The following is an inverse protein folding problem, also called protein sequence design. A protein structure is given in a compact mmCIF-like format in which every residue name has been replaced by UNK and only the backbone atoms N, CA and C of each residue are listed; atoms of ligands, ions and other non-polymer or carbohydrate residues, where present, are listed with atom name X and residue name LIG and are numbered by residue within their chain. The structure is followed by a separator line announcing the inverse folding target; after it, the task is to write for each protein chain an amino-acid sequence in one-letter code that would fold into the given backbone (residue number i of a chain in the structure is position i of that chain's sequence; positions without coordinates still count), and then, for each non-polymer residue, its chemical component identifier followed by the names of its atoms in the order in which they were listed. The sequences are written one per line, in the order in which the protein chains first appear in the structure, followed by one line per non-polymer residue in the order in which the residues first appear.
data_IF_038327990430
#
_entry.id   IF_038327990430
#
_cell.length_a   1.000
_cell.length_b   1.000
_cell.length_c   1.000
_cell.angle_alpha   90.00
_cell.angle_beta   90.00
_cell.angle_gamma   90.00
#
_symmetry.space_group_name_H-M   'P 1'
#
loop_
_entity.id
_entity.type
_entity.pdbx_description
1 polymer ?
#
# COMPACT_ATOMS: atom_id res chain seq x y z
N UNK A 1 -45.90 -51.46 46.43
CA UNK A 1 -46.00 -51.06 44.69
C UNK A 1 -46.17 -50.10 44.30
N UNK A 2 -45.42 -49.06 44.51
CA UNK A 2 -45.67 -47.30 44.18
C UNK A 2 -44.88 -47.14 43.19
N UNK A 3 -45.18 -47.05 41.94
CA UNK A 3 -43.86 -46.77 40.65
C UNK A 3 -44.15 -44.87 40.01
N UNK A 4 -43.30 -43.91 40.89
CA UNK A 4 -43.56 -42.88 40.78
C UNK A 4 -42.59 -42.68 39.15
N UNK A 5 -43.73 -41.87 38.49
CA UNK A 5 -42.95 -41.44 37.34
C UNK A 5 -43.59 -40.01 37.29
N UNK A 6 -42.15 -39.08 36.79
CA UNK A 6 -42.07 -37.89 36.49
C UNK A 6 -42.76 -36.81 35.28
N UNK A 7 -43.65 -35.81 35.62
CA UNK A 7 -44.30 -35.03 34.42
C UNK A 7 -43.02 -34.61 34.38
N UNK A 8 -43.30 -34.22 32.64
CA UNK A 8 -42.10 -33.48 32.04
C UNK A 8 -43.28 -32.22 31.51
N UNK A 9 -42.81 -31.12 32.01
CA UNK A 9 -43.82 -29.73 31.43
C UNK A 9 -43.01 -29.20 30.65
N UNK A 10 -43.59 -29.12 29.30
CA UNK A 10 -43.29 -28.49 28.43
C UNK A 10 -43.32 -26.79 28.43
N UNK A 11 -42.51 -26.51 28.60
CA UNK A 11 -42.49 -24.48 28.03
C UNK A 11 -42.08 -24.36 27.01
N UNK A 12 -43.12 -24.01 26.13
CA UNK A 12 -42.70 -22.95 24.90
C UNK A 12 -42.29 -22.05 25.36
N UNK A 13 -40.68 -21.83 24.58
CA UNK A 13 -40.02 -20.50 24.87
C UNK A 13 -40.41 -19.92 23.41
N UNK A 14 -40.96 -18.78 23.13
CA UNK A 14 -41.33 -18.20 21.85
C UNK A 14 -39.73 -17.70 21.51
N UNK A 15 -38.91 -17.70 20.43
CA UNK A 15 -37.53 -17.29 19.81
C UNK A 15 -37.87 -15.83 19.30
N UNK A 16 -38.19 -14.84 20.02
CA UNK A 16 -37.90 -13.43 19.12
C UNK A 16 -37.41 -13.15 18.35
N UNK A 17 -37.28 -12.82 17.11
CA UNK A 17 -36.59 -12.76 16.28
C UNK A 17 -36.30 -11.65 16.53
N UNK A 18 -35.11 -10.99 17.47
CA UNK A 18 -34.38 -9.71 17.54
C UNK A 18 -33.78 -9.68 15.73
N UNK A 19 -34.15 -8.21 15.17
CA UNK A 19 -33.31 -7.74 14.04
C UNK A 19 -32.14 -7.89 14.01
N UNK A 20 -31.28 -8.66 13.59
CA UNK A 20 -29.64 -8.27 13.21
C UNK A 20 -29.27 -6.91 13.60
N UNK A 21 -28.70 -6.52 14.81
CA UNK A 21 -27.57 -5.91 14.42
C UNK A 21 -26.59 -6.07 13.60
N UNK A 22 -26.57 -4.97 12.48
CA UNK A 22 -25.72 -4.91 11.56
C UNK A 22 -24.26 -4.93 12.96
N UNK A 23 -23.68 -5.84 13.01
CA UNK A 23 -22.13 -5.59 13.59
C UNK A 23 -21.36 -4.15 12.88
N UNK A 24 -20.66 -3.61 13.65
CA UNK A 24 -19.45 -2.68 12.99
C UNK A 24 -18.86 -3.41 12.35
N UNK A 25 -18.81 -4.02 11.21
CA UNK A 25 -17.93 -4.25 10.54
C UNK A 25 -16.55 -3.49 11.16
N UNK A 26 -15.57 -4.07 12.01
CA UNK A 26 -14.52 -3.91 12.41
C UNK A 26 -13.76 -3.71 11.45
N UNK A 27 -13.24 -2.22 11.20
CA UNK A 27 -13.07 -2.04 9.94
C UNK A 27 -11.23 -2.54 9.93
N UNK A 28 -11.20 -3.17 8.54
CA UNK A 28 -9.80 -4.10 8.36
C UNK A 28 -8.81 -2.84 7.92
N UNK A 29 -7.94 -2.63 9.17
CA UNK A 29 -7.03 -1.34 8.63
C UNK A 29 -5.57 -2.39 8.47
N UNK A 30 -5.61 -3.43 7.96
CA UNK A 30 -4.61 -4.33 7.86
C UNK A 30 -3.74 -5.14 9.64
N UNK A 31 -2.69 -5.51 9.36
CA UNK A 31 -2.34 -6.02 11.15
C UNK A 31 -1.54 -5.49 11.72
N UNK A 32 -2.01 -5.30 12.92
CA UNK A 32 -1.46 -4.79 14.13
C UNK A 32 -0.36 -4.85 14.28
N UNK A 33 0.49 -4.18 14.37
CA UNK A 33 1.75 -3.55 15.00
C UNK A 33 1.79 -3.51 16.92
N UNK A 34 0.74 -2.55 17.60
CA UNK A 34 0.80 -2.36 18.78
C UNK A 34 0.56 -0.82 18.78
N UNK A 35 0.50 -0.57 20.05
CA UNK A 35 -0.19 0.86 20.56
C UNK A 35 1.19 1.38 21.09
N UNK A 36 1.00 2.49 20.36
CA UNK A 36 2.35 3.99 20.57
C UNK A 36 2.23 3.79 22.05
N UNK A 37 3.45 3.80 22.71
CA UNK A 37 3.47 4.17 24.51
C UNK A 37 3.07 5.81 24.59
N UNK A 38 2.65 6.12 25.72
CA UNK A 38 2.28 7.91 25.93
C UNK A 38 3.65 8.12 26.60
N UNK A 39 3.87 8.53 26.36
CA UNK A 39 5.85 9.03 26.76
C UNK A 39 5.40 10.83 27.20
N UNK A 40 5.28 11.73 26.37
CA UNK A 40 4.81 12.80 26.37
C UNK A 40 3.97 13.54 25.37
N UNK A 41 3.06 14.73 25.70
CA UNK A 41 2.14 15.32 25.05
C UNK A 41 1.17 14.72 24.16
N UNK A 42 0.46 13.67 25.25
CA UNK A 42 -0.30 13.00 24.68
C UNK A 42 -0.49 12.31 23.79
N UNK A 43 0.69 11.60 23.46
CA UNK A 43 1.31 10.75 22.12
C UNK A 43 0.09 9.17 22.55
N UNK A 44 -0.45 9.35 21.85
CA UNK A 44 -1.59 7.38 21.31
C UNK A 44 -1.75 6.92 20.46
N UNK A 45 -2.57 5.88 20.20
CA UNK A 45 -2.60 5.48 18.94
C UNK A 45 -2.27 3.90 18.99
N UNK A 46 -3.29 3.59 17.76
CA UNK A 46 -3.74 1.88 17.18
C UNK A 46 -2.37 1.89 16.06
N UNK A 47 -1.46 1.34 16.02
CA UNK A 47 -0.56 1.40 14.62
C UNK A 47 -0.40 0.24 13.95
N UNK A 48 -1.26 0.10 12.81
CA UNK A 48 -1.22 -1.15 11.78
C UNK A 48 -0.43 -0.88 10.64
N UNK A 49 0.08 -2.44 10.00
CA UNK A 49 1.08 -2.59 8.65
C UNK A 49 -0.22 -2.20 7.45
N UNK A 50 -0.47 -1.40 7.10
CA UNK A 50 -1.63 -1.71 5.57
C UNK A 50 -0.61 -2.67 4.40
N UNK A 51 0.74 -2.36 4.49
CA UNK A 51 1.44 -2.96 3.46
C UNK A 51 2.98 -3.10 3.68
N UNK A 52 3.81 -3.41 3.48
CA UNK A 52 5.55 -3.57 3.75
C UNK A 52 6.16 -2.21 3.38
N UNK A 53 5.17 -0.73 3.16
CA UNK A 53 5.76 0.18 3.27
C UNK A 53 4.92 1.57 3.97
N UNK A 54 3.85 0.89 4.22
CA UNK A 54 2.51 2.15 4.91
C UNK A 54 1.77 1.73 5.62
N UNK A 55 2.09 2.34 6.63
CA UNK A 55 1.79 2.43 8.06
C UNK A 55 0.28 3.11 8.53
N UNK A 56 -0.76 2.61 9.35
CA UNK A 56 -2.01 3.53 9.33
C UNK A 56 -2.14 3.50 10.91
N UNK A 57 -2.19 4.43 11.46
CA UNK A 57 -2.58 4.87 13.29
C UNK A 57 -3.64 4.88 13.47
N UNK A 58 -4.73 4.63 13.88
CA UNK A 58 -6.10 4.10 14.36
C UNK A 58 -6.20 5.57 15.75
N UNK A 59 -6.88 6.64 16.10
CA UNK A 59 -7.39 7.38 16.83
C UNK A 59 -5.82 7.84 16.93
N UNK A 60 -4.79 8.50 16.39
CA UNK A 60 -4.41 9.22 16.68
C UNK A 60 -4.18 10.37 17.03
N UNK A 61 -3.43 10.54 18.90
CA UNK A 61 -3.49 12.06 18.99
C UNK A 61 -2.19 12.45 19.54
N UNK A 62 -2.14 13.31 19.38
CA UNK A 62 -0.69 14.41 20.02
C UNK A 62 -1.35 15.85 20.12
N UNK A 63 -0.84 16.17 21.13
CA UNK A 63 -1.32 18.06 21.50
C UNK A 63 -1.15 18.97 20.63
N UNK A 64 0.25 18.73 19.86
CA UNK A 64 0.83 20.28 19.08
C UNK A 64 1.89 20.68 19.73
N UNK A 65 2.08 20.88 21.24
CA UNK A 65 3.01 21.35 22.11
C UNK A 65 4.83 21.26 21.31
N UNK A 66 5.00 20.34 21.14
CA UNK A 66 6.63 19.85 20.42
C UNK A 66 7.09 20.86 19.27
N UNK A 67 7.95 21.63 19.51
CA UNK A 67 8.59 22.87 18.36
C UNK A 67 8.70 22.28 17.37
N UNK A 68 9.78 20.99 17.44
CA UNK A 68 9.86 20.47 15.81
C UNK A 68 9.39 18.47 16.06
N UNK A 69 8.44 18.08 16.41
CA UNK A 69 8.46 16.86 16.34
C UNK A 69 7.67 16.68 14.98
N UNK A 70 7.96 15.45 14.81
CA UNK A 70 7.69 14.15 13.19
C UNK A 70 7.96 13.10 13.83
N UNK A 71 7.11 12.22 12.74
CA UNK A 71 7.37 10.83 12.63
C UNK A 71 8.31 10.31 12.19
N UNK A 72 8.68 9.49 12.66
CA UNK A 72 10.00 8.91 12.85
C UNK A 72 9.81 6.83 13.04
N UNK A 73 10.86 6.37 12.06
CA UNK A 73 11.06 5.07 12.38
C UNK A 73 12.63 4.65 11.66
N UNK A 74 12.88 3.67 12.93
CA UNK A 74 14.10 3.56 12.66
C UNK A 74 14.55 1.75 12.30
N UNK A 75 15.65 1.37 11.72
CA UNK A 75 16.30 -0.20 11.66
C UNK A 75 16.90 -0.59 12.88
N UNK A 76 17.37 0.27 13.79
CA UNK A 76 17.52 0.12 15.27
C UNK A 76 16.47 0.31 16.29
N UNK A 77 16.78 -0.21 17.29
CA UNK A 77 15.74 -0.97 18.32
C UNK A 77 15.65 0.29 19.16
N UNK A 78 16.51 1.12 19.17
CA UNK A 78 16.17 2.60 19.87
C UNK A 78 15.58 3.65 19.31
N UNK A 79 14.82 4.37 20.26
CA UNK A 79 14.09 5.47 19.38
C UNK A 79 14.89 6.34 19.37
N UNK A 80 15.68 6.98 18.55
CA UNK A 80 16.85 8.00 19.06
C UNK A 80 16.71 9.08 17.58
N UNK A 81 17.47 9.88 17.48
CA UNK A 81 18.02 10.97 16.18
C UNK A 81 18.70 10.10 14.99
N UNK A 82 18.73 9.12 15.03
CA UNK A 82 19.81 8.20 14.24
C UNK A 82 18.79 7.23 13.56
N UNK A 83 17.40 7.34 13.69
CA UNK A 83 16.21 7.15 12.78
C UNK A 83 15.99 8.13 11.73
N UNK A 84 14.96 8.08 10.98
CA UNK A 84 14.81 8.71 9.64
C UNK A 84 13.32 9.33 9.68
N UNK A 85 13.12 10.61 9.25
CA UNK A 85 11.75 10.87 9.36
C UNK A 85 11.19 10.69 8.04
N UNK A 86 9.69 10.41 8.49
CA UNK A 86 8.56 10.28 7.83
C UNK A 86 8.00 11.26 7.61
N UNK A 87 7.03 11.49 6.09
CA UNK A 87 6.19 13.05 5.64
C UNK A 87 5.13 12.23 6.76
N UNK A 88 3.79 13.26 6.99
CA UNK A 88 2.90 13.73 7.11
C UNK A 88 2.02 12.78 6.20
N UNK A 89 0.56 12.76 6.81
CA UNK A 89 -0.30 12.33 6.15
C UNK A 89 -0.93 13.03 4.45
N UNK A 90 -0.17 14.04 4.66
CA UNK A 90 0.02 14.94 3.30
C UNK A 90 1.33 14.75 2.69
N UNK A 91 1.86 14.32 3.00
CA UNK A 91 3.15 14.32 2.01
C UNK A 91 4.24 15.62 2.91
N UNK A 92 3.83 16.18 4.18
CA UNK A 92 4.61 17.22 4.34
C UNK A 92 5.73 16.91 5.55
N UNK A 93 6.85 17.56 4.62
CA UNK A 93 8.08 17.12 5.66
C UNK A 93 8.07 18.19 7.18
N UNK A 94 7.07 18.70 6.83
CA UNK A 94 7.66 19.96 8.03
C UNK A 94 6.57 19.07 9.21
N UNK A 95 6.97 19.97 10.88
CA UNK A 95 6.65 19.84 11.82
C UNK A 95 5.15 19.33 11.90
N UNK A 96 5.04 18.36 12.40
CA UNK A 96 3.48 17.36 12.55
C UNK A 96 2.56 18.91 13.52
N UNK A 97 1.50 19.08 13.03
CA UNK A 97 0.09 19.40 13.62
C UNK A 97 -0.38 18.52 15.29
N UNK A 98 -1.22 19.13 15.65
CA UNK A 98 -1.86 18.92 16.66
C UNK A 98 -2.58 17.89 15.88
N UNK A 99 -3.45 16.53 16.61
CA UNK A 99 -4.34 15.73 15.81
C UNK A 99 -4.83 15.05 17.19
N UNK A 100 -6.18 15.08 16.80
CA UNK A 100 -7.37 14.19 18.46
C UNK A 100 -7.97 13.40 17.78
N UNK A 101 -7.52 11.70 17.91
CA UNK A 101 -8.25 10.64 17.51
C UNK A 101 -8.41 10.95 16.12
N UNK A 102 -7.80 11.10 15.31
CA UNK A 102 -7.47 10.88 13.77
C UNK A 102 -6.50 9.92 13.57
N UNK A 103 -7.33 9.42 12.30
CA UNK A 103 -6.46 8.24 11.49
C UNK A 103 -5.61 9.00 10.40
N UNK A 104 -4.17 8.77 10.51
CA UNK A 104 -2.87 8.96 10.13
C UNK A 104 -2.66 8.11 8.95
N UNK A 105 -1.97 8.07 7.79
CA UNK A 105 -1.63 7.13 6.73
C UNK A 105 -0.15 7.86 7.04
N UNK A 106 0.99 7.05 6.97
CA UNK A 106 2.18 7.06 6.52
C UNK A 106 2.57 6.29 5.71
N UNK A 107 3.60 6.84 4.72
CA UNK A 107 4.67 6.01 3.75
C UNK A 107 5.96 6.16 4.03
N UNK A 108 6.66 4.93 4.22
CA UNK A 108 7.89 4.57 4.55
C UNK A 108 8.48 5.26 2.71
N UNK A 109 9.76 6.53 3.49
CA UNK A 109 10.50 6.55 2.72
C UNK A 109 11.18 4.98 1.10
N UNK A 110 11.44 5.75 0.08
CA UNK A 110 11.76 5.07 -0.82
C UNK A 110 13.11 4.01 0.04
N UNK A 111 13.37 2.68 -0.53
CA UNK A 111 14.33 1.65 -0.09
C UNK A 111 13.99 1.00 1.19
N UNK A 112 12.91 2.32 2.30
CA UNK A 112 12.94 1.63 3.65
C UNK A 112 11.32 0.49 3.40
N UNK A 113 11.47 -0.19 4.10
CA UNK A 113 9.81 -1.61 4.23
C UNK A 113 10.17 -1.80 6.12
N UNK A 114 9.27 -2.35 6.37
CA UNK A 114 8.37 -2.94 7.33
C UNK A 114 9.47 -4.19 7.51
N UNK A 115 9.61 -4.84 6.31
CA UNK A 115 10.50 -6.07 7.12
C UNK A 115 12.23 -5.24 7.78
N UNK A 116 12.36 -4.28 7.71
CA UNK A 116 13.78 -3.70 8.08
C UNK A 116 13.56 -3.19 9.26
N UNK A 117 12.61 -2.40 9.50
CA UNK A 117 12.48 -1.15 10.80
C UNK A 117 11.60 -1.86 12.26
N UNK A 118 12.26 -1.84 12.62
CA UNK A 118 11.97 -2.18 14.23
C UNK A 118 11.45 -1.71 15.53
N UNK A 119 11.07 0.07 15.07
CA UNK A 119 10.66 0.90 15.94
C UNK A 119 9.73 2.21 14.89
N UNK A 120 8.89 2.31 15.34
CA UNK A 120 8.09 3.55 14.73
C UNK A 120 7.51 4.54 16.30
N UNK A 121 8.17 5.80 15.99
CA UNK A 121 7.92 6.71 16.69
C UNK A 121 7.75 8.03 16.69
N UNK A 122 7.38 8.95 17.64
CA UNK A 122 7.38 10.42 17.55
C UNK A 122 8.58 10.81 18.33
N UNK A 123 9.09 11.62 17.39
CA UNK A 123 10.29 12.40 17.88
C UNK A 123 10.13 13.64 17.92
N UNK A 124 10.83 14.61 19.04
CA UNK A 124 11.41 15.70 19.25
C UNK A 124 13.10 15.93 19.06
N UNK A 125 13.16 16.83 17.73
CA UNK A 125 14.56 16.60 17.16
C UNK A 125 15.26 18.05 18.34
N UNK A 126 14.85 18.92 18.46
CA UNK A 126 14.94 20.54 19.35
C UNK A 126 15.48 20.09 20.65
N UNK A 127 14.53 18.89 21.30
CA UNK A 127 14.96 18.32 22.36
C UNK A 127 15.62 16.85 22.38
N UNK A 128 16.07 16.52 21.45
CA UNK A 128 16.21 14.88 21.09
C UNK A 128 15.23 14.06 22.21
N UNK A 129 14.12 14.16 22.20
CA UNK A 129 13.14 13.33 23.00
C UNK A 129 12.54 12.67 22.48
N UNK A 130 11.83 11.35 22.62
CA UNK A 130 10.81 10.45 22.11
C UNK A 130 9.63 10.18 23.32
N UNK A 131 8.77 11.11 22.04
CA UNK A 131 7.27 11.18 23.00
C UNK A 131 6.33 10.34 22.99
N UNK A 132 6.74 9.18 21.94
CA UNK A 132 6.05 8.04 21.80
C UNK A 132 6.79 6.88 20.95
N UNK A 133 6.25 5.82 21.23
CA UNK A 133 7.03 4.70 20.37
C UNK A 133 6.09 3.05 20.38
N UNK A 134 6.31 2.34 19.52
CA UNK A 134 5.54 1.20 18.75
C UNK A 134 6.91 -0.01 18.35
N UNK A 135 7.44 -0.58 19.02
CA UNK A 135 8.20 -1.53 18.53
C UNK A 135 7.66 -2.72 17.86
N UNK A 136 8.29 -2.81 16.39
CA UNK A 136 8.05 -3.68 15.50
C UNK A 136 8.54 -4.93 15.21
N UNK A 137 7.24 -6.00 15.57
CA UNK A 137 7.75 -7.41 16.34
C UNK A 137 9.06 -7.79 15.56
N UNK A 138 9.86 -8.74 15.94
CA UNK A 138 10.75 -10.25 14.75
C UNK A 138 10.03 -10.91 14.24
N UNK A 139 10.13 -10.79 12.69
CA UNK A 139 9.52 -11.80 11.91
C UNK A 139 7.94 -11.24 11.51
N UNK A 140 7.84 -9.65 11.56
CA UNK A 140 6.66 -9.38 11.92
C UNK A 140 6.29 -9.24 10.04
N UNK A 141 4.57 -10.73 10.03
CA UNK A 141 4.66 -10.55 8.84
C UNK A 141 3.52 -9.57 8.20
N UNK A 142 3.79 -9.00 7.72
CA UNK A 142 2.97 -7.93 7.07
C UNK A 142 2.62 -8.18 6.27
N UNK A 143 1.07 -7.08 5.81
CA UNK A 143 0.09 -7.81 4.53
C UNK A 143 0.80 -7.75 3.44
N UNK A 144 0.43 -8.80 2.19
CA UNK A 144 1.10 -8.46 0.89
C UNK A 144 -0.31 -9.06 -0.07
N UNK A 145 0.15 -8.77 -1.41
CA UNK A 145 -0.37 -9.49 -2.25
C UNK A 145 -0.50 -10.45 -2.14
N UNK A 146 -1.40 -11.60 -2.62
CA UNK A 146 -0.95 -13.38 -2.71
C UNK A 146 -1.86 -13.39 -4.12
N UNK A 147 -1.08 -14.62 -4.77
CA UNK A 147 -1.38 -15.29 -5.89
C UNK A 147 -1.93 -16.83 -5.53
N UNK A 148 -3.14 -16.75 -5.97
CA UNK A 148 -4.02 -17.97 -5.97
C UNK A 148 -3.78 -18.99 -7.30
N UNK A 149 -4.83 -19.80 -7.47
CA UNK A 149 -4.57 -20.25 -8.83
C UNK A 149 -4.99 -20.19 -9.89
N UNK A 150 -4.87 -20.09 -11.15
CA UNK A 150 -5.47 -19.76 -12.37
C UNK A 150 -7.57 -20.15 -12.40
N UNK A 151 -8.22 -19.26 -13.16
CA UNK A 151 -9.02 -19.65 -13.69
C UNK A 151 -9.44 -20.94 -14.53
N UNK A 152 -9.51 -21.76 -14.45
CA UNK A 152 -9.53 -22.86 -15.44
C UNK A 152 -11.41 -23.44 -15.78
N UNK A 153 -11.53 -23.58 -17.11
CA UNK A 153 -13.17 -23.66 -17.21
C UNK A 153 -13.72 -24.28 -18.21
N UNK A 154 -14.69 -24.22 -18.77
CA UNK A 154 -15.20 -24.31 -20.34
C UNK A 154 -15.73 -22.90 -20.81
N UNK A 155 -15.68 -23.22 -22.29
CA UNK A 155 -16.30 -21.82 -22.73
C UNK A 155 -14.94 -20.96 -23.13
N UNK A 156 -13.58 -21.71 -23.11
CA UNK A 156 -12.53 -20.80 -23.63
C UNK A 156 -11.97 -20.13 -21.97
N UNK A 157 -12.59 -20.33 -21.15
CA UNK A 157 -12.11 -19.77 -19.44
C UNK A 157 -10.67 -20.17 -19.28
N UNK A 158 -9.59 -19.50 -18.95
CA UNK A 158 -8.46 -19.11 -18.58
C UNK A 158 -7.76 -18.29 -18.26
N UNK A 159 -6.99 -18.16 -17.16
CA UNK A 159 -6.22 -17.43 -16.89
C UNK A 159 -4.80 -18.20 -16.08
N UNK A 160 -3.43 -16.69 -16.07
CA UNK A 160 -2.39 -16.73 -15.25
C UNK A 160 -3.16 -17.19 -14.18
N UNK A 161 -2.34 -16.64 -12.85
CA UNK A 161 -2.42 -17.10 -12.03
C UNK A 161 -3.06 -15.54 -11.12
N UNK A 162 -4.29 -15.72 -10.65
CA UNK A 162 -4.63 -14.56 -10.13
C UNK A 162 -3.95 -14.01 -8.82
N UNK A 163 -3.53 -12.93 -8.55
CA UNK A 163 -3.43 -11.80 -8.00
C UNK A 163 -4.36 -11.24 -6.68
N UNK A 164 -4.73 -11.89 -5.36
CA UNK A 164 -5.29 -11.14 -4.41
C UNK A 164 -4.78 -9.39 -4.12
N UNK A 165 -5.30 -8.36 -4.63
CA UNK A 165 -4.16 -7.39 -4.39
C UNK A 165 -3.97 -6.72 -3.29
N UNK A 166 -5.48 -6.66 -2.90
CA UNK A 166 -6.03 -6.27 -1.38
C UNK A 166 -7.52 -6.76 -1.14
N UNK A 167 -8.16 -6.77 0.29
CA UNK A 167 -9.04 -7.07 0.85
C UNK A 167 -10.52 -6.94 -0.12
N UNK A 168 -10.40 -5.95 -1.40
CA UNK A 168 -11.38 -5.96 -2.17
C UNK A 168 -11.08 -6.21 -4.02
N UNK A 169 -10.00 -5.93 -3.95
CA UNK A 169 -9.31 -5.88 -5.29
C UNK A 169 -8.67 -7.55 -5.84
N UNK A 170 -8.90 -7.98 -7.33
CA UNK A 170 -8.28 -9.02 -7.97
C UNK A 170 -8.01 -8.71 -8.89
N UNK A 171 -6.91 -8.90 -9.44
CA UNK A 171 -6.18 -9.26 -10.81
C UNK A 171 -5.42 -10.22 -11.60
N UNK A 172 -6.79 -10.19 -12.41
CA UNK A 172 -6.53 -11.48 -13.32
C UNK A 172 -6.00 -11.65 -14.48
N UNK A 173 -4.92 -11.83 -14.89
CA UNK A 173 -3.65 -11.52 -15.89
C UNK A 173 -4.13 -12.61 -16.75
N UNK A 174 -4.09 -12.11 -18.17
CA UNK A 174 -4.21 -13.25 -19.54
C UNK A 174 -5.64 -13.94 -19.23
N UNK A 175 -6.56 -13.44 -18.52
CA UNK A 175 -8.07 -13.36 -18.98
C UNK A 175 -8.09 -14.05 -20.45
N UNK A 176 -8.85 -14.98 -20.82
CA UNK A 176 -9.50 -15.97 -21.88
C UNK A 176 -10.80 -15.92 -21.64
N UNK A 177 -11.91 -15.88 -22.70
CA UNK A 177 -13.59 -16.67 -22.44
C UNK A 177 -14.08 -16.22 -23.59
N UNK A 178 -14.47 -16.94 -24.57
CA UNK A 178 -14.85 -17.02 -26.02
C UNK A 178 -16.72 -15.70 -26.18
N UNK A 179 -17.10 -15.44 -25.10
CA UNK A 179 -18.08 -14.62 -25.60
C UNK A 179 -19.17 -15.63 -25.95
N UNK A 180 -19.87 -16.96 -26.07
CA UNK A 180 -20.35 -17.35 -26.67
C UNK A 180 -21.65 -17.47 -25.64
N UNK A 181 -21.85 -17.34 -24.22
CA UNK A 181 -22.93 -17.58 -23.19
C UNK A 181 -23.78 -16.17 -23.37
N UNK A 182 -25.10 -16.25 -23.33
CA UNK A 182 -25.85 -15.33 -23.16
C UNK A 182 -25.66 -14.48 -21.66
N UNK A 183 -25.10 -14.74 -20.74
CA UNK A 183 -25.72 -14.09 -19.27
C UNK A 183 -24.03 -14.51 -18.40
N UNK A 184 -23.00 -14.62 -19.11
CA UNK A 184 -22.34 -14.92 -18.30
C UNK A 184 -21.59 -13.55 -17.19
N UNK A 185 -21.12 -13.78 -16.06
CA UNK A 185 -20.86 -12.56 -15.57
C UNK A 185 -19.68 -13.27 -14.21
N UNK A 186 -18.99 -12.03 -13.84
CA UNK A 186 -17.92 -12.24 -13.21
C UNK A 186 -18.93 -12.88 -11.38
N UNK A 187 -18.55 -13.62 -10.65
CA UNK A 187 -19.17 -14.28 -9.68
C UNK A 187 -18.55 -14.66 -8.61
N UNK A 188 -19.11 -14.45 -7.08
CA UNK A 188 -17.91 -14.45 -5.91
C UNK A 188 -19.41 -15.10 -5.22
N UNK A 189 -18.93 -15.82 -4.45
CA UNK A 189 -19.96 -16.03 -3.10
C UNK A 189 -19.37 -16.92 -2.29
N UNK A 190 -20.03 -17.26 -1.08
CA UNK A 190 -19.42 -18.26 0.30
C UNK A 190 -19.54 -19.88 -0.45
N UNK A 191 -18.69 -20.72 -0.05
CA UNK A 191 -18.02 -21.82 0.32
C UNK A 191 -17.21 -22.18 -0.82
N UNK A 192 -16.80 -23.48 -1.47
CA UNK A 192 -15.89 -23.90 -2.35
C UNK A 192 -15.88 -24.17 -3.48
N UNK A 193 -17.29 -23.50 -4.18
CA UNK A 193 -18.03 -23.56 -5.25
C UNK A 193 -19.43 -22.72 -5.70
N UNK A 194 -19.33 -22.28 -6.57
CA UNK A 194 -20.41 -21.47 -7.36
C UNK A 194 -21.71 -22.12 -6.86
N UNK A 195 -22.72 -21.34 -6.92
CA UNK A 195 -24.18 -21.79 -6.73
C UNK A 195 -25.11 -20.35 -7.03
N UNK A 196 -26.16 -20.69 -7.08
CA UNK A 196 -27.20 -19.35 -7.58
C UNK A 196 -27.34 -17.88 -6.81
N UNK A 197 -26.97 -18.51 -5.58
CA UNK A 197 -26.88 -17.40 -4.35
C UNK A 197 -25.60 -16.43 -4.44
N UNK A 198 -24.67 -16.56 -5.69
CA UNK A 198 -23.56 -15.86 -5.51
C UNK A 198 -23.97 -14.28 -5.76
N UNK A 199 -23.01 -13.66 -5.34
CA UNK A 199 -23.19 -11.87 -5.88
C UNK A 199 -22.28 -11.91 -7.08
N UNK A 200 -22.76 -10.88 -8.01
CA UNK A 200 -22.07 -10.59 -9.26
C UNK A 200 -21.12 -9.66 -9.06
N UNK A 201 -19.91 -9.56 -9.46
CA UNK A 201 -19.03 -8.39 -9.58
C UNK A 201 -18.83 -8.34 -10.81
N UNK A 202 -18.87 -6.52 -10.98
CA UNK A 202 -19.22 -5.66 -12.00
C UNK A 202 -17.54 -6.20 -12.84
N UNK A 203 -17.25 -6.14 -14.02
CA UNK A 203 -16.71 -6.05 -15.01
C UNK A 203 -15.44 -4.43 -14.52
N UNK A 204 -14.28 -4.74 -15.44
CA UNK A 204 -13.54 -3.40 -15.33
C UNK A 204 -13.58 -2.60 -15.74
N UNK A 205 -14.75 -2.37 -16.13
CA UNK A 205 -15.46 -0.80 -16.78
C UNK A 205 -16.77 -0.46 -15.86
N UNK A 206 -17.02 -1.71 -14.50
CA UNK A 206 -18.11 -1.48 -13.83
C UNK A 206 -18.99 -1.66 -13.99
N UNK A 207 -19.78 -2.32 -15.28
CA UNK A 207 -20.48 -3.20 -15.63
C UNK A 207 -21.25 -4.74 -14.83
N UNK A 208 -22.39 -4.67 -14.96
CA UNK A 208 -22.79 -5.93 -14.75
C UNK A 208 -23.32 -6.96 -15.58
N UNK A 209 -23.28 -6.08 -16.77
CA UNK A 209 -23.98 -6.49 -18.18
C UNK A 209 -23.17 -8.24 -18.27
N UNK A 210 -23.68 -9.17 -19.40
CA UNK A 210 -22.86 -10.14 -20.24
C UNK A 210 -21.79 -9.80 -20.37
N UNK A 211 -20.59 -10.52 -20.11
CA UNK A 211 -19.36 -10.69 -20.18
C UNK A 211 -19.19 -10.93 -21.61
N UNK A 212 -18.34 -9.71 -22.33
CA UNK A 212 -17.89 -9.72 -23.55
C UNK A 212 -16.38 -10.94 -23.63
N UNK A 213 -16.56 -11.54 -25.03
CA UNK A 213 -15.41 -12.56 -25.35
C UNK A 213 -13.98 -11.47 -24.56
N UNK A 214 -13.22 -12.21 -23.87
CA UNK A 214 -11.74 -11.85 -23.35
C UNK A 214 -10.65 -13.21 -24.32
N UNK A 215 -9.31 -12.16 -24.70
CA UNK A 215 -8.46 -12.98 -25.70
C UNK A 215 -7.34 -12.26 -24.68
N UNK A 216 -6.76 -13.24 -23.66
CA UNK A 216 -5.59 -12.90 -22.99
C UNK A 216 -5.36 -11.43 -22.41
N UNK A 217 -6.66 -10.74 -21.77
CA UNK A 217 -6.67 -9.70 -21.29
C UNK A 217 -6.32 -9.64 -19.58
N UNK A 218 -5.50 -9.02 -19.24
CA UNK A 218 -5.86 -9.04 -18.23
C UNK A 218 -7.25 -7.72 -17.86
N UNK A 219 -7.27 -8.08 -16.52
CA UNK A 219 -8.72 -7.40 -15.96
C UNK A 219 -8.27 -7.28 -14.67
N UNK A 220 -8.78 -6.16 -13.88
CA UNK A 220 -8.68 -5.59 -12.12
C UNK A 220 -10.22 -5.67 -12.19
N UNK A 221 -10.78 -6.47 -11.15
CA UNK A 221 -12.21 -6.37 -10.35
C UNK A 221 -12.22 -5.90 -9.03
N UNK A 222 -12.84 -5.35 -9.04
CA UNK A 222 -13.28 -4.44 -7.49
C UNK A 222 -14.45 -5.65 -6.61
N UNK A 223 -14.39 -5.82 -5.64
CA UNK A 223 -15.75 -6.44 -5.23
C UNK A 223 -16.87 -5.44 -4.87
N UNK A 224 -18.06 -5.73 -5.46
CA UNK A 224 -18.75 -4.98 -5.29
C UNK A 224 -19.22 -4.66 -3.38
N UNK A 225 -20.04 -3.16 -3.07
CA UNK A 225 -20.53 -2.97 -1.88
C UNK A 225 -19.64 -2.77 -1.01
N UNK A 226 -19.97 -3.28 0.26
CA UNK A 226 -18.48 -3.82 1.52
C UNK A 226 -18.52 -5.24 1.48
N UNK A 227 -18.29 -5.91 0.51
CA UNK A 227 -17.67 -6.96 -0.11
C UNK A 227 -16.14 -7.76 0.48
N UNK A 228 -15.69 -8.10 0.96
CA UNK A 228 -13.94 -8.40 1.36
C UNK A 228 -13.95 -9.61 0.72
N UNK A 229 -12.77 -10.06 0.47
CA UNK A 229 -12.24 -11.46 0.07
C UNK A 229 -12.32 -12.27 1.47
N UNK A 230 -12.15 -11.43 2.37
CA UNK A 230 -12.27 -12.54 3.53
C UNK A 230 -14.07 -12.70 3.87
N UNK A 231 -14.66 -12.18 3.41
CA UNK A 231 -16.23 -13.11 3.17
C UNK A 231 -16.67 -14.07 1.97
N UNK A 232 -15.71 -14.39 0.79
CA UNK A 232 -15.88 -14.96 -0.04
C UNK A 232 -15.44 -16.30 -0.29
N UNK A 233 -15.61 -17.51 -0.76
CA UNK A 233 -14.92 -18.57 -1.01
C UNK A 233 -14.30 -19.30 -2.26
N UNK A 234 -14.83 -18.49 -2.93
CA UNK A 234 -14.69 -18.64 -4.79
C UNK A 234 -14.74 -17.20 -5.17
N UNK A 235 -14.19 -17.06 -6.68
CA UNK A 235 -14.18 -16.62 -7.86
C UNK A 235 -13.90 -17.28 -8.78
N UNK A 236 -15.32 -16.61 -9.75
CA UNK A 236 -15.24 -17.33 -11.26
C UNK A 236 -16.32 -16.96 -12.18
N UNK A 237 -16.78 -17.52 -13.28
CA UNK A 237 -17.51 -16.89 -14.18
C UNK A 237 -18.57 -18.04 -13.86
N UNK A 238 -19.75 -17.36 -13.80
CA UNK A 238 -20.90 -18.47 -13.80
C UNK A 238 -21.92 -17.35 -15.04
N UNK A 239 -22.93 -18.64 -15.55
CA UNK A 239 -24.11 -18.20 -16.26
C UNK A 239 -24.85 -18.45 -15.76
N UNK A 240 -25.48 -16.64 -15.28
CA UNK A 240 -27.01 -16.55 -14.65
C UNK A 240 -28.10 -17.25 -14.75
N UNK A 241 -28.18 -17.02 -16.16
CA UNK A 241 -29.46 -17.44 -17.38
C UNK A 241 -29.60 -18.91 -17.10
N UNK A 242 -28.50 -20.06 -17.18
CA UNK A 242 -28.21 -21.31 -17.41
C UNK A 242 -28.07 -21.85 -15.72
N UNK A 243 -27.43 -21.05 -15.01
CA UNK A 243 -27.20 -21.52 -13.26
C UNK A 243 -26.15 -22.90 -14.05
N UNK A 244 -25.21 -22.59 -14.58
CA UNK A 244 -24.02 -23.11 -14.74
C UNK A 244 -22.67 -22.23 -14.36
N UNK A 245 -21.84 -23.35 -13.62
CA UNK A 245 -20.51 -22.91 -13.42
C UNK A 245 -19.46 -22.84 -14.45
N UNK A 246 -18.85 -21.69 -15.24
CA UNK A 246 -17.99 -21.87 -16.47
C UNK A 246 -16.39 -22.29 -15.75
N UNK A 247 -16.39 -21.87 -14.76
CA UNK A 247 -15.09 -21.79 -14.26
C UNK A 247 -14.98 -21.27 -12.71
N UNK A 248 -14.10 -21.67 -11.66
CA UNK A 248 -13.83 -21.05 -10.88
C UNK A 248 -12.68 -21.18 -9.95
N UNK A 249 -12.07 -20.54 -9.02
CA UNK A 249 -11.08 -20.65 -8.74
C UNK A 249 -11.60 -19.96 -6.75
N UNK A 250 -11.09 -21.10 -5.76
CA UNK A 250 -11.29 -21.28 -4.29
C UNK A 250 -10.20 -20.22 -4.03
N UNK A 251 -10.53 -19.43 -2.96
CA UNK A 251 -10.45 -18.55 -2.03
C UNK A 251 -10.47 -19.12 -0.76
N UNK A 252 -8.83 -19.76 -0.78
CA UNK A 252 -7.91 -19.59 0.30
C UNK A 252 -8.05 -19.07 1.93
N UNK A 253 -8.60 -19.92 2.84
CA UNK A 253 -8.46 -19.08 4.17
C UNK A 253 -7.25 -18.80 4.93
N UNK A 254 -7.81 -17.34 5.82
CA UNK A 254 -6.41 -16.77 6.49
C UNK A 254 -5.44 -16.17 5.57
N UNK A 255 -6.22 -15.41 4.77
CA UNK A 255 -5.10 -14.78 3.51
C UNK A 255 -4.47 -13.22 4.75
N UNK A 256 -2.87 -12.98 4.75
CA UNK A 256 -2.36 -11.59 4.93
C UNK A 256 -2.55 -10.20 3.88
N UNK A 257 -3.87 -10.21 3.33
CA UNK A 257 -3.58 -9.35 2.13
C UNK A 257 -3.65 -7.52 2.65
N UNK A 258 -3.04 -6.96 2.24
CA UNK A 258 -3.90 -5.14 2.28
C UNK A 258 -4.87 -5.25 2.31
N UNK A 259 -5.05 -4.03 3.58
CA UNK A 259 -7.00 -3.48 3.27
C UNK A 259 -6.60 -2.59 2.29
N UNK A 260 -7.89 -2.25 1.49
CA UNK A 260 -8.10 -1.08 0.30
C UNK A 260 -8.39 0.00 0.64
N UNK A 261 -7.52 0.25 -0.28
CA UNK A 261 -7.94 2.09 -0.32
C UNK A 261 -9.47 2.67 0.09
N UNK A 262 -9.83 2.24 -0.36
CA UNK A 262 -11.44 2.45 0.14
C UNK A 262 -12.15 2.46 1.57
N UNK A 263 -11.81 1.38 2.42
CA UNK A 263 -11.26 0.64 3.56
C UNK A 263 -10.64 1.82 4.49
N UNK A 264 -9.53 2.31 3.65
CA UNK A 264 -9.00 3.51 5.00
C UNK A 264 -9.38 4.66 4.63
N UNK A 265 -10.31 5.07 3.64
CA UNK A 265 -10.87 6.75 3.82
C UNK A 265 -9.96 7.22 2.91
N UNK A 266 -8.91 6.61 2.31
CA UNK A 266 -8.35 7.64 1.16
C UNK A 266 -8.88 6.89 -0.20
N UNK A 267 -9.31 8.50 -0.50
CA UNK A 267 -9.40 8.67 -1.88
C UNK A 267 -8.45 8.37 -3.01
N UNK A 268 -8.82 7.01 -4.13
CA UNK A 268 -7.67 6.96 -5.22
C UNK A 268 -7.01 8.43 -5.72
N UNK A 269 -5.62 8.59 -5.25
CA UNK A 269 -5.38 10.14 -5.67
C UNK A 269 -5.34 10.09 -7.16
N UNK A 270 -6.04 11.07 -7.61
CA UNK A 270 -5.95 11.28 -8.85
C UNK A 270 -5.00 11.64 -9.49
N UNK A 271 -4.57 10.72 -10.24
CA UNK A 271 -3.39 10.37 -11.12
C UNK A 271 -2.58 11.82 -11.38
N UNK A 272 -1.85 11.96 -10.82
CA UNK A 272 -0.39 13.18 -11.22
C UNK A 272 -0.47 12.63 -12.27
N UNK A 273 -1.21 13.75 -13.36
CA UNK A 273 -1.14 14.07 -15.21
C UNK A 273 0.52 14.58 -14.68
N UNK A 274 1.43 14.04 -15.67
CA UNK A 274 2.58 14.38 -15.82
C UNK A 274 2.74 15.88 -16.76
N UNK A 275 3.24 16.80 -16.23
CA UNK A 275 2.79 17.80 -17.13
C UNK A 275 3.44 17.65 -18.48
N UNK A 276 2.41 17.61 -19.84
CA UNK A 276 2.97 17.11 -20.89
C UNK A 276 4.08 18.44 -21.48
N UNK A 277 5.22 18.55 -21.73
CA UNK A 277 6.29 19.05 -22.17
C UNK A 277 5.56 20.01 -22.86
N UNK A 278 5.30 21.20 -22.10
CA UNK A 278 5.22 22.58 -22.63
C UNK A 278 5.55 22.66 -24.19
N UNK A 279 5.33 22.47 -25.16
CA UNK A 279 5.41 22.81 -26.54
C UNK A 279 5.50 24.27 -26.47
N UNK A 280 6.37 25.24 -26.07
CA UNK A 280 6.22 26.71 -27.09
C UNK A 280 5.65 26.68 -27.96
N UNK A 281 4.49 27.32 -28.05
CA UNK A 281 4.10 27.59 -29.30
C UNK A 281 4.30 29.30 -29.54
N UNK A 282 5.18 29.29 -30.37
CA UNK A 282 5.52 30.21 -30.57
C UNK A 282 4.49 31.48 -31.26
N UNK A 283 4.52 32.73 -31.05
CA UNK A 283 3.18 33.59 -31.37
C UNK A 283 2.80 33.61 -32.67
N UNK A 284 1.60 33.67 -33.25
CA UNK A 284 2.08 33.77 -34.77
C UNK A 284 1.63 35.24 -34.66
N UNK A 285 2.32 36.11 -35.74
CA UNK A 285 2.54 37.66 -36.44
C UNK A 285 0.94 37.85 -36.71
N UNK A 286 0.82 38.98 -35.67
CA UNK A 286 -0.33 39.45 -36.41
C UNK A 286 -0.11 40.51 -37.58
N UNK A 287 -0.50 40.58 -38.42
CA UNK A 287 -0.38 41.42 -39.76
C UNK A 287 -0.95 43.13 -39.24
N UNK A 288 -0.26 43.93 -38.98
CA UNK A 288 -0.54 45.22 -38.32
C UNK A 288 -0.40 46.34 -39.66
N UNK A 289 -1.46 46.53 -40.17
CA UNK A 289 -1.42 47.40 -41.56
C UNK A 289 -0.73 48.94 -41.37
N UNK A 290 -0.10 49.02 -42.36
CA UNK A 290 0.72 49.90 -42.83
C UNK A 290 0.14 51.53 -43.05
N UNK A 291 0.85 52.47 -42.52
CA UNK A 291 0.38 53.75 -42.85
C UNK A 291 1.45 54.26 -44.21
N UNK A 292 0.93 54.92 -45.40
CA UNK A 292 1.37 55.40 -46.56
C UNK A 292 2.38 56.80 -45.95
N UNK A 293 3.32 56.63 -46.61
CA UNK A 293 4.57 57.90 -46.25
C UNK A 293 4.87 57.95 -48.38
N UNK A 294 4.36 59.07 -48.60
CA UNK A 294 4.96 59.78 -49.80
C UNK A 294 6.31 60.47 -50.39
N UNK A 295 7.00 60.05 -51.35
CA UNK A 295 8.02 60.91 -51.00
C UNK A 295 9.60 59.83 -52.08
N UNK A 296 9.81 60.16 -52.93
CA UNK A 296 10.77 59.57 -53.95
C UNK A 296 12.30 59.56 -54.15
N UNK A 297 12.89 59.36 -54.86
CA UNK A 297 14.09 59.44 -55.06
C UNK A 297 15.19 57.49 -56.02
N UNK A 298 15.49 58.61 -56.56
CA UNK A 298 16.11 57.36 -57.67
C UNK A 298 17.29 56.60 -56.94
N UNK A 299 17.66 55.23 -57.97
CA UNK A 299 18.78 54.48 -57.96
C UNK A 299 19.19 52.82 -57.46
N UNK A 300 18.92 52.08 -58.19
CA UNK A 300 19.52 51.12 -58.73
C UNK A 300 20.76 50.57 -57.99
N UNK A 301 21.31 49.14 -58.58
CA UNK A 301 21.08 47.90 -57.55
C UNK A 301 22.62 47.23 -56.95
N UNK A 302 23.18 46.72 -56.04
CA UNK A 302 24.14 46.03 -56.18
C UNK A 302 24.08 44.35 -55.86
N UNK A 303 24.34 43.71 -56.93
CA UNK A 303 24.17 42.11 -56.94
C UNK A 303 25.22 41.78 -55.39
N UNK A 304 24.59 40.45 -54.92
CA UNK A 304 25.86 39.48 -54.68
C UNK A 304 24.72 38.55 -54.56
N UNK A 305 25.72 36.70 -55.38
CA UNK A 305 24.85 35.46 -55.25
C UNK A 305 26.40 34.43 -55.40
N UNK A 306 26.86 33.43 -54.76
CA UNK A 306 26.47 32.53 -54.62
C UNK A 306 26.37 31.49 -53.83
N UNK A 307 26.32 29.81 -54.01
CA UNK A 307 25.38 29.28 -54.91
C UNK A 307 25.39 28.08 -53.67
N UNK A 308 23.98 27.49 -54.00
CA UNK A 308 23.17 25.90 -53.97
C UNK A 308 23.84 25.18 -54.78
N UNK A 309 24.17 23.48 -54.30
CA UNK A 309 24.21 22.44 -55.12
C UNK A 309 23.06 21.48 -54.38
N UNK A 310 22.29 21.20 -55.07
CA UNK A 310 21.60 19.70 -54.53
C UNK A 310 22.48 18.86 -55.35
N UNK A 311 22.06 17.41 -54.85
CA UNK A 311 21.22 16.21 -55.50
C UNK A 311 20.54 15.64 -55.11
N UNK A 312 19.17 15.28 -55.16
CA UNK A 312 18.57 13.71 -55.24
C UNK A 312 18.71 12.56 -55.39
N UNK A 313 18.59 11.56 -55.13
CA UNK A 313 18.74 10.31 -56.32
C UNK A 313 17.92 9.51 -55.31
N UNK A 314 16.57 8.69 -55.99
CA UNK A 314 15.49 7.53 -55.57
C UNK A 314 16.14 6.68 -56.12
N UNK A 315 16.11 4.63 -56.05
CA UNK A 315 15.48 3.80 -56.47
C UNK A 315 15.40 2.63 -56.37
N UNK A 316 14.02 1.96 -55.96
CA UNK A 316 14.34 0.72 -55.60
C UNK A 316 14.33 -0.25 -56.68
N UNK A 317 14.71 -1.59 -56.57
CA UNK A 317 13.79 -3.10 -56.86
C UNK A 317 14.42 -4.43 -56.47
N UNK A 318 14.00 -5.05 -56.62
CA UNK A 318 14.24 -6.63 -56.13
C UNK A 318 15.18 -7.76 -56.85
N UNK A 319 15.42 -8.61 -56.15
CA UNK A 319 15.07 -10.44 -56.66
C UNK A 319 16.10 -11.41 -55.78
N UNK A 320 15.12 -12.46 -55.28
CA UNK A 320 15.89 -13.57 -54.72
C UNK A 320 17.31 -14.72 -55.34
N UNK A 321 17.89 -15.09 -54.62
CA UNK A 321 18.07 -16.22 -54.82
C UNK A 321 18.34 -17.41 -53.38
N UNK A 322 18.08 -18.49 -53.93
CA UNK A 322 17.98 -19.40 -52.86
C UNK A 322 19.32 -20.44 -53.02
N UNK A 323 19.42 -20.66 -51.11
CA UNK A 323 20.45 -22.04 -51.26
C UNK A 323 20.78 -22.54 -49.91
N UNK A 324 20.77 -24.00 -49.90
CA UNK A 324 20.44 -24.26 -48.46
C UNK A 324 22.61 -24.96 -47.88
N UNK A 325 22.63 -24.97 -46.69
CA UNK A 325 23.37 -26.33 -45.87
C UNK A 325 23.27 -25.96 -44.80
N UNK A 326 22.60 -26.56 -43.48
CA UNK A 326 22.74 -27.79 -42.88
C UNK A 326 24.37 -28.24 -41.88
N UNK A 327 24.45 -28.18 -40.83
CA UNK A 327 24.17 -28.25 -39.49
C UNK A 327 26.09 -28.25 -39.13
N UNK A 328 26.87 -28.15 -37.87
CA UNK A 328 26.91 -28.73 -36.97
C UNK A 328 27.10 -28.28 -35.51
N UNK A 329 27.44 -29.18 -34.68
CA UNK A 329 26.90 -29.10 -33.45
C UNK A 329 28.45 -29.39 -32.86
N UNK A 330 29.09 -28.66 -31.74
CA UNK A 330 30.06 -28.93 -31.30
C UNK A 330 29.53 -29.07 -29.99
N UNK A 331 30.47 -30.03 -29.16
CA UNK A 331 30.47 -30.62 -28.03
C UNK A 331 31.51 -29.80 -27.23
N UNK A 332 31.23 -29.47 -25.85
CA UNK A 332 32.32 -29.62 -24.97
C UNK A 332 32.98 -30.37 -24.04
N UNK A 333 33.88 -30.92 -24.08
CA UNK A 333 34.77 -31.65 -23.25
C UNK A 333 34.40 -31.23 -21.64
N UNK A 334 33.84 -32.16 -20.89
CA UNK A 334 34.19 -32.14 -19.09
C UNK A 334 35.44 -33.00 -18.91
N UNK A 335 36.34 -31.65 -18.58
CA UNK A 335 37.66 -32.19 -17.81
C UNK A 335 37.10 -32.63 -16.25
N UNK A 336 36.79 -34.09 -16.33
CA UNK A 336 37.25 -34.61 -14.82
C UNK A 336 38.36 -34.93 -14.32
N UNK A 337 38.33 -33.97 -13.12
CA UNK A 337 39.50 -34.14 -11.80
C UNK A 337 38.97 -34.92 -10.35
N UNK A 338 39.56 -36.42 -10.74
CA UNK A 338 39.38 -37.34 -9.35
C UNK A 338 40.10 -36.90 -8.32
N UNK A 339 39.40 -36.87 -7.44
CA UNK A 339 39.57 -36.57 -6.12
C UNK A 339 39.65 -37.95 -5.36
N UNK A 340 40.52 -38.21 -5.06
CA UNK A 340 40.47 -39.45 -4.05
C UNK A 340 39.44 -39.63 -2.74
N UNK A 341 38.91 -40.32 -2.17
CA UNK A 341 38.07 -40.31 -1.13
C UNK A 341 39.39 -41.32 -0.06
N UNK A 342 39.51 -41.09 0.71
CA UNK A 342 40.53 -41.33 2.37
C UNK A 342 39.14 -41.34 3.25
N UNK A 343 39.02 -43.20 3.67
CA UNK A 343 38.20 -43.07 4.60
C UNK A 343 38.58 -42.94 5.53
N UNK A 344 38.26 -42.07 6.52
CA UNK A 344 38.53 -41.79 8.16
C UNK A 344 37.59 -43.28 9.13
N UNK A 345 37.74 -43.81 10.03
CA UNK A 345 36.52 -45.01 10.73
C UNK A 345 36.35 -43.84 11.79
N UNK A 346 35.09 -44.28 11.66
CA UNK A 346 33.75 -43.59 12.66
C UNK A 346 33.94 -44.27 14.53
N UNK A 347 33.81 -43.05 15.50
CA UNK A 347 34.41 -43.24 16.74
C UNK A 347 32.55 -43.32 16.78
N UNK A 348 32.13 -43.97 17.93
CA UNK A 348 30.19 -43.69 19.04
C UNK A 348 30.96 -43.13 19.32
N UNK A 349 29.52 -42.79 19.71
CA UNK A 349 29.09 -41.74 20.60
C UNK A 349 29.06 -42.10 22.10
N UNK A 350 29.63 -41.46 22.39
CA UNK A 350 30.06 -41.61 24.65
C UNK A 350 28.01 -41.42 24.89
N UNK A 351 28.04 -42.28 25.57
CA UNK A 351 26.15 -42.01 26.70
C UNK A 351 26.87 -40.84 27.09
N UNK A 352 26.20 -39.57 27.57
CA UNK A 352 26.08 -38.69 28.64
C UNK A 352 24.58 -39.26 29.74
N UNK A 353 24.99 -38.65 31.01
CA UNK A 353 24.00 -39.30 31.45
C UNK A 353 22.96 -37.78 32.10
N UNK A 354 21.80 -38.07 32.31
CA UNK A 354 20.66 -36.57 32.42
C UNK A 354 21.21 -36.09 33.58
N UNK A 355 21.69 -34.48 32.97
CA UNK A 355 21.91 -33.16 34.26
C UNK A 355 20.35 -33.05 35.03
N UNK A 356 20.14 -33.14 36.05
CA UNK A 356 19.28 -32.57 36.86
C UNK A 356 18.64 -31.60 36.79
N UNK A 357 17.42 -31.09 36.62
CA UNK A 357 16.65 -29.39 36.64
C UNK A 357 16.41 -28.72 37.26
N UNK A 358 17.10 -27.75 37.42
CA UNK A 358 16.98 -26.98 38.34
C UNK A 358 15.87 -25.68 37.93
N UNK A 359 15.29 -25.15 38.52
CA UNK A 359 13.67 -23.93 37.80
C UNK A 359 14.51 -22.76 38.19
N UNK A 360 14.52 -21.99 37.17
CA UNK A 360 14.83 -21.32 37.11
C UNK A 360 14.18 -19.66 38.10
N UNK A 361 14.54 -18.93 38.33
CA UNK A 361 13.83 -18.24 39.56
C UNK A 361 13.17 -16.76 38.45
N UNK A 362 11.88 -16.34 38.87
CA UNK A 362 12.02 -15.25 38.50
C UNK A 362 12.06 -14.21 39.27
N UNK A 363 13.34 -13.35 39.63
CA UNK A 363 13.11 -12.23 40.17
C UNK A 363 14.24 -11.43 39.87
N UNK A 364 14.14 -10.04 39.34
CA UNK A 364 15.02 -9.00 39.44
C UNK A 364 15.55 -8.17 38.14
N UNK A 365 15.26 -8.23 36.65
CA UNK A 365 16.04 -7.03 36.39
C UNK A 365 15.08 -5.83 36.28
N UNK A 366 15.15 -4.95 37.08
CA UNK A 366 15.03 -3.75 37.77
C UNK A 366 15.04 -2.86 36.00
N UNK A 367 14.42 -2.45 35.22
CA UNK A 367 14.68 -1.43 34.13
C UNK A 367 14.39 -0.23 34.76
N UNK A 368 15.76 -0.32 34.91
CA UNK A 368 17.02 1.39 35.13
C UNK A 368 15.78 2.75 33.94
N UNK A 369 14.68 2.95 33.97
CA UNK A 369 14.31 4.31 33.67
C UNK A 369 15.50 5.42 34.31
N UNK A 370 16.37 5.86 33.49
CA UNK A 370 17.11 7.01 34.10
C UNK A 370 16.12 8.01 33.73
N UNK A 371 15.37 8.59 34.89
CA UNK A 371 13.74 9.04 35.33
C UNK A 371 15.15 10.48 35.53
N UNK A 372 15.37 11.65 34.93
CA UNK A 372 16.14 12.91 35.12
C UNK A 372 15.28 13.94 35.72
N UNK A 373 15.16 14.61 36.76
CA UNK A 373 13.90 15.41 36.96
C UNK A 373 14.19 16.86 37.21
N UNK A 374 16.10 16.88 37.22
CA UNK A 374 16.07 18.21 36.87
C UNK A 374 15.88 18.61 35.30
N UNK A 375 15.76 17.25 34.45
CA UNK A 375 15.34 17.79 32.43
C UNK A 375 13.64 18.30 32.81
N UNK A 376 12.94 17.80 33.32
CA UNK A 376 11.54 17.84 33.94
C UNK A 376 11.44 19.49 34.18
N UNK A 377 12.08 19.47 34.68
CA UNK A 377 11.86 21.40 35.67
C UNK A 377 12.36 22.29 34.70
N UNK A 378 13.42 21.74 34.11
CA UNK A 378 14.26 22.86 33.14
C UNK A 378 13.25 23.08 31.89
N UNK A 379 12.73 21.77 31.32
CA UNK A 379 11.24 21.97 30.64
C UNK A 379 10.51 22.84 31.36
N UNK A 380 9.98 22.58 32.34
CA UNK A 380 8.88 23.41 32.59
C UNK A 380 9.20 24.95 32.46
N UNK A 381 10.10 25.41 33.31
CA UNK A 381 11.26 26.27 32.83
C UNK A 381 10.74 27.17 32.38
N UNK A 382 11.07 26.96 31.40
CA UNK A 382 11.33 27.20 29.31
C UNK A 382 9.92 27.28 28.87
N UNK A 383 9.30 26.57 29.42
CA UNK A 383 7.45 26.49 28.85
C UNK A 383 6.89 27.87 30.00
N UNK A 384 7.26 28.11 31.46
CA UNK A 384 6.60 29.42 31.54
C UNK A 384 7.60 30.62 31.10
N UNK A 385 8.69 30.55 30.83
CA UNK A 385 9.53 31.36 29.85
C UNK A 385 9.24 31.93 28.91
N UNK A 386 8.71 31.22 27.57
CA UNK A 386 8.41 30.84 26.45
C UNK A 386 6.77 31.60 26.51
N UNK A 387 5.82 31.17 27.17
CA UNK A 387 4.40 31.46 27.96
C UNK A 387 4.52 33.04 27.98
N UNK A 388 5.39 33.40 28.98
CA UNK A 388 5.74 34.82 29.30
C UNK A 388 6.11 36.03 28.19
N UNK A 389 7.15 35.14 27.33
CA UNK A 389 7.60 36.03 26.27
C UNK A 389 6.16 36.08 25.14
N UNK A 390 5.71 35.00 24.97
CA UNK A 390 4.28 35.45 24.52
C UNK A 390 3.09 35.98 24.56
N UNK A 391 2.87 35.94 25.91
CA UNK A 391 2.03 37.54 26.50
C UNK A 391 2.56 38.46 26.16
N UNK A 392 3.85 38.72 26.46
CA UNK A 392 4.54 40.19 26.59
C UNK A 392 4.68 40.56 24.54
N UNK A 393 4.55 40.19 23.98
CA UNK A 393 4.65 40.42 22.52
C UNK A 393 3.18 40.47 22.11
N UNK A 394 2.41 39.97 23.15
CA UNK A 394 0.53 40.39 22.32
C UNK A 394 0.48 41.45 23.21
N UNK A 395 0.94 41.91 24.48
CA UNK A 395 0.86 43.69 24.84
C UNK A 395 1.84 44.64 24.21
N UNK A 396 2.22 44.26 23.27
CA UNK A 396 3.64 45.21 22.60
C UNK A 396 2.55 45.22 21.07
N UNK A 397 1.73 44.16 20.84
CA UNK A 397 1.42 44.35 19.33
C UNK A 397 -0.50 44.86 19.43
N UNK A 398 -0.68 45.39 21.18
CA UNK A 398 -1.52 45.99 21.17
C UNK A 398 -1.56 47.13 21.36
N UNK A 399 -0.24 48.21 21.65
CA UNK A 399 0.07 49.52 21.46
C UNK A 399 0.29 49.81 20.16
N UNK A 400 0.72 49.57 19.27
CA UNK A 400 0.42 49.76 18.52
C UNK A 400 -0.52 50.39 17.06
N UNK A 401 -1.51 50.43 17.77
CA UNK A 401 -2.77 50.17 17.12
C UNK A 401 -3.42 51.79 17.67
N UNK A 402 -3.04 52.65 17.82
CA UNK A 402 -3.16 54.02 18.08
C UNK A 402 -1.86 55.26 18.39
N UNK A 403 -1.41 55.32 16.89
CA UNK A 403 -0.65 56.84 15.87
C UNK A 403 -1.62 57.55 15.31
N UNK A 404 -2.37 58.40 15.63
CA UNK A 404 -2.73 59.78 14.59
C UNK A 404 -2.13 60.06 13.61
N UNK A 405 -2.62 59.97 12.37
CA UNK A 405 -1.75 61.08 11.59
C UNK A 405 -1.60 62.20 11.74
N UNK A 406 -0.94 62.90 11.59
CA UNK A 406 -0.23 64.70 11.77
C UNK A 406 0.61 64.80 10.81
#
# INVERSE_FOLDING_TARGET
MLVLRPFITTALHTNNMGVGQRGVVAEYLGKLIGKLSELHHGVSGEVYAVDGRTIHIKDFTYDGQGPAAYFYASTNKAADKRGFRLRDENGSPEVIRRYRKEPVTLTLPEGKTLRDIKIFYLWCEDFDVNFGDVKIPKNFAYPRPQKIEPLKGIHGISSDNIVIVDAQTLLVPNLSYDGEAPDAKFWVGQGSKPSPQGIRVPDENGKEAPLRKYDRKTVVLTLPGDLTIFDIGHFGIWCEQFTVDFGHVQIPQGLNIPPSLKMLGISPQKQYRPIASAQIALPSRQQLSRPAVVGGGHLQPTTFRPPQTYVFGRRSDDVQQQQQFVSQQQVYPVIQQSREIVYQPVQQPIVRQPVEYTPFNFNQRQYQVNYDPYLERRVREEQLRSQLDRQQNRFQLNQNVYAPFG
#
